data_IF_669812770486
#
_entry.id   IF_669812770486
#
_cell.length_a   1.000
_cell.length_b   1.000
_cell.length_c   1.000
_cell.angle_alpha   90.00
_cell.angle_beta   90.00
_cell.angle_gamma   90.00
#
_symmetry.space_group_name_H-M   'P 1'
#
loop_
_entity.id
_entity.type
_entity.pdbx_description
1 polymer ?
#
# COMPACT_ATOMS: atom_id res chain seq x y z
N UNK A 1 11.04 -26.14 22.19
CA UNK A 1 10.04 -25.79 20.82
C UNK A 1 10.77 -24.85 20.66
N UNK A 2 11.84 -24.61 19.46
CA UNK A 2 12.58 -23.21 18.91
C UNK A 2 11.05 -22.68 17.97
N UNK A 3 10.85 -21.61 18.24
CA UNK A 3 9.80 -20.64 17.70
C UNK A 3 10.12 -20.69 15.85
N UNK A 4 8.86 -21.16 15.55
CA UNK A 4 9.61 -20.80 13.95
C UNK A 4 9.21 -19.59 13.71
N UNK A 5 10.49 -19.12 13.41
CA UNK A 5 10.86 -17.67 13.37
C UNK A 5 10.77 -16.88 11.53
N UNK A 6 9.95 -16.16 11.53
CA UNK A 6 9.51 -15.73 9.98
C UNK A 6 10.73 -15.58 9.12
N UNK A 7 10.91 -15.95 7.98
CA UNK A 7 11.66 -15.76 7.03
C UNK A 7 11.60 -14.95 5.93
N UNK A 8 10.28 -14.06 6.05
CA UNK A 8 9.42 -13.19 5.03
C UNK A 8 8.84 -12.15 5.81
N UNK A 9 8.81 -10.64 5.74
CA UNK A 9 7.56 -9.93 7.02
C UNK A 9 6.97 -9.12 5.31
N UNK A 10 6.01 -8.85 5.46
CA UNK A 10 5.12 -8.09 4.51
C UNK A 10 3.96 -7.31 5.50
N UNK A 11 4.56 -5.90 4.70
CA UNK A 11 3.45 -5.19 5.39
C UNK A 11 2.46 -3.75 3.86
N UNK A 12 1.64 -3.34 4.23
CA UNK A 12 1.38 -2.43 3.64
C UNK A 12 0.50 -1.07 4.39
N UNK A 13 -0.31 0.00 3.15
CA UNK A 13 -0.93 0.56 3.40
C UNK A 13 -0.35 1.63 4.47
N UNK A 14 0.74 2.09 4.46
CA UNK A 14 1.65 3.04 5.62
C UNK A 14 1.25 4.75 5.09
N UNK A 15 0.82 4.99 3.98
CA UNK A 15 0.08 5.89 3.55
C UNK A 15 0.66 7.31 4.26
N UNK A 16 2.35 7.24 3.99
CA UNK A 16 3.40 8.13 4.25
C UNK A 16 2.93 9.30 3.75
N UNK A 17 2.64 10.43 4.45
CA UNK A 17 1.98 11.54 3.86
C UNK A 17 0.90 12.51 4.69
N UNK A 18 -0.24 11.08 4.73
CA UNK A 18 -1.36 11.36 5.54
C UNK A 18 -0.78 11.92 7.20
N UNK A 19 -1.99 12.43 7.36
CA UNK A 19 -1.76 13.22 8.93
C UNK A 19 -2.33 11.75 9.98
N UNK A 20 -2.73 10.77 9.61
CA UNK A 20 -2.98 9.49 10.79
C UNK A 20 -2.21 8.68 10.58
N UNK A 21 -1.28 8.23 9.61
CA UNK A 21 -0.36 7.59 9.60
C UNK A 21 0.41 7.07 10.94
N UNK A 22 0.91 5.95 11.20
CA UNK A 22 1.42 5.24 12.20
C UNK A 22 3.04 5.37 12.17
N UNK A 23 3.51 6.50 12.00
CA UNK A 23 5.16 6.55 11.36
C UNK A 23 5.29 6.10 12.75
N UNK A 24 5.52 6.59 13.35
CA UNK A 24 6.10 6.37 15.06
C UNK A 24 5.95 4.86 15.39
N UNK A 25 5.08 3.78 15.33
CA UNK A 25 5.34 2.66 15.32
C UNK A 25 5.76 2.20 14.29
N UNK A 26 5.56 2.94 13.13
CA UNK A 26 6.60 2.04 11.72
C UNK A 26 7.83 1.90 12.07
N UNK A 27 8.37 3.44 12.36
CA UNK A 27 10.01 3.63 12.81
C UNK A 27 10.51 2.34 13.84
N UNK A 28 9.86 2.31 14.99
CA UNK A 28 9.56 1.25 16.28
C UNK A 28 9.92 -0.42 15.51
N UNK A 29 8.90 -0.38 14.47
CA UNK A 29 8.87 -1.70 13.78
C UNK A 29 10.20 -2.11 12.93
N UNK A 30 10.33 -0.77 12.36
CA UNK A 30 11.83 -1.26 11.32
C UNK A 30 12.73 -1.56 12.05
N UNK A 31 13.07 -1.04 13.84
CA UNK A 31 14.35 -0.99 14.21
C UNK A 31 14.47 -1.99 15.03
N UNK A 32 13.10 -3.11 15.36
CA UNK A 32 12.77 -4.59 15.44
C UNK A 32 13.40 -5.49 14.45
N UNK A 33 13.37 -5.12 13.61
CA UNK A 33 13.66 -5.20 12.28
C UNK A 33 15.65 -5.63 12.12
N UNK A 34 15.63 -4.50 11.98
CA UNK A 34 17.21 -4.30 12.30
C UNK A 34 17.59 -4.53 13.43
N UNK A 35 17.45 -4.93 14.58
CA UNK A 35 17.59 -5.42 15.41
C UNK A 35 17.79 -6.79 15.97
N UNK A 36 17.44 -7.87 14.77
CA UNK A 36 17.03 -9.33 14.52
C UNK A 36 16.16 -9.61 15.64
N UNK A 37 14.89 -8.93 16.27
CA UNK A 37 14.15 -9.53 16.78
C UNK A 37 13.36 -10.53 16.33
N UNK A 38 13.31 -10.43 14.91
CA UNK A 38 12.29 -11.57 14.10
C UNK A 38 13.13 -12.90 13.45
N UNK A 39 14.35 -12.42 14.40
CA UNK A 39 15.60 -13.95 13.91
C UNK A 39 16.23 -13.46 12.95
N UNK A 40 17.60 -14.19 13.01
CA UNK A 40 18.86 -14.33 12.30
C UNK A 40 17.94 -14.76 10.84
N UNK A 41 17.15 -15.88 10.41
CA UNK A 41 16.96 -16.45 9.37
C UNK A 41 15.48 -15.21 8.52
N UNK A 42 15.74 -14.24 8.68
CA UNK A 42 14.58 -13.52 8.19
C UNK A 42 15.03 -13.21 7.22
N UNK A 43 14.82 -12.82 5.62
CA UNK A 43 15.53 -12.84 4.12
C UNK A 43 14.47 -11.84 3.37
N UNK A 44 13.70 -11.49 3.58
CA UNK A 44 12.38 -10.27 2.97
C UNK A 44 11.65 -9.36 3.54
N UNK A 45 11.66 -8.33 3.72
CA UNK A 45 10.91 -7.34 3.85
C UNK A 45 10.07 -6.75 2.54
N UNK A 46 8.74 -7.16 2.53
CA UNK A 46 7.86 -6.60 1.39
C UNK A 46 7.09 -5.61 2.05
N UNK A 47 7.07 -4.44 1.03
CA UNK A 47 5.45 -3.29 1.29
C UNK A 47 4.57 -3.39 0.39
N UNK A 48 3.43 -3.82 0.37
CA UNK A 48 2.38 -4.05 -0.40
C UNK A 48 1.84 -2.93 -0.84
N UNK A 49 2.35 -2.01 -1.26
CA UNK A 49 1.36 -1.22 -1.73
C UNK A 49 0.89 0.43 -0.84
N UNK A 50 0.82 1.34 -1.44
CA UNK A 50 -0.24 2.87 -0.53
C UNK A 50 1.50 3.10 0.31
N UNK A 51 2.55 2.77 0.23
CA UNK A 51 3.30 3.41 0.90
C UNK A 51 3.53 5.12 0.91
N UNK A 52 3.07 5.56 0.03
CA UNK A 52 3.04 7.00 -0.43
C UNK A 52 1.66 7.12 -0.30
N UNK A 53 0.98 8.43 0.40
CA UNK A 53 -0.26 9.12 0.55
C UNK A 53 -0.70 10.04 -1.00
N UNK A 54 -1.78 9.89 -1.59
CA UNK A 54 -1.90 10.08 -3.04
C UNK A 54 -1.96 11.48 -2.86
N UNK A 55 -2.41 12.11 -1.64
CA UNK A 55 -2.19 13.47 -0.83
C UNK A 55 -1.22 14.49 -0.65
N UNK A 56 -0.31 13.85 -0.72
CA UNK A 56 0.99 14.26 -0.47
C UNK A 56 2.13 15.19 -1.80
N UNK A 57 1.71 16.63 -1.46
CA UNK A 57 3.26 17.22 -1.86
C UNK A 57 4.47 16.47 -1.43
N UNK A 58 5.18 15.48 -2.60
CA UNK A 58 6.93 14.92 -2.36
C UNK A 58 7.46 15.92 -2.22
N UNK A 59 7.84 17.17 -2.52
CA UNK A 59 9.02 17.69 -2.91
C UNK A 59 8.88 18.65 -1.46
N UNK A 60 7.67 19.22 -1.58
CA UNK A 60 7.59 20.53 -0.45
C UNK A 60 7.05 20.11 0.52
N UNK A 61 6.46 18.84 1.16
CA UNK A 61 6.17 17.96 1.59
C UNK A 61 6.63 17.28 2.62
N UNK A 62 6.79 15.56 2.03
CA UNK A 62 6.67 14.37 2.64
C UNK A 62 8.29 14.18 2.73
N UNK A 63 9.01 14.64 2.21
CA UNK A 63 10.67 14.67 2.12
C UNK A 63 11.46 15.50 2.93
N UNK A 64 10.72 16.49 3.74
CA UNK A 64 11.18 17.36 4.44
C UNK A 64 10.48 16.57 5.67
N UNK A 65 9.73 15.97 5.82
CA UNK A 65 9.32 15.60 7.00
C UNK A 65 10.46 14.74 8.17
N UNK A 66 10.92 14.96 9.04
CA UNK A 66 11.55 14.37 10.22
C UNK A 66 11.13 12.88 9.92
N UNK A 67 10.52 12.13 10.29
CA UNK A 67 10.18 10.77 10.18
C UNK A 67 9.74 10.21 9.37
N UNK A 68 9.67 10.75 8.12
CA UNK A 68 9.69 10.26 7.05
C UNK A 68 10.87 9.74 6.27
N UNK A 69 11.91 10.87 7.23
CA UNK A 69 13.10 10.59 6.39
C UNK A 69 14.17 9.50 7.58
N UNK A 70 13.34 9.37 8.69
CA UNK A 70 13.76 8.17 9.71
C UNK A 70 13.65 7.11 9.12
N UNK A 71 12.16 6.90 8.64
CA UNK A 71 11.41 5.67 7.80
C UNK A 71 12.50 4.99 6.70
N UNK A 72 12.65 6.32 5.83
CA UNK A 72 13.41 6.04 4.32
C UNK A 72 14.81 5.79 4.60
N UNK A 73 15.85 5.78 5.85
CA UNK A 73 17.16 6.08 6.27
C UNK A 73 16.88 4.58 6.61
N UNK A 74 16.02 4.17 7.64
CA UNK A 74 15.90 2.70 7.90
C UNK A 74 15.95 2.00 7.06
N UNK A 75 14.77 1.78 5.67
CA UNK A 75 14.78 0.98 4.44
C UNK A 75 16.07 0.80 4.11
N UNK A 76 16.85 1.91 3.79
CA UNK A 76 18.33 1.96 2.93
C UNK A 76 18.73 0.70 3.92
N UNK A 77 18.68 0.94 5.36
CA UNK A 77 19.98 0.06 6.01
C UNK A 77 19.24 -1.13 5.80
N UNK A 78 17.74 -1.44 5.88
CA UNK A 78 17.56 -2.51 5.47
C UNK A 78 17.87 -3.23 4.33
N UNK A 79 17.72 -2.60 2.87
CA UNK A 79 17.76 -2.97 1.81
C UNK A 79 19.13 -3.86 1.75
N UNK A 80 20.06 -3.49 2.60
CA UNK A 80 21.76 -3.72 2.37
C UNK A 80 21.66 -4.89 3.42
N UNK A 81 20.39 -4.96 4.11
CA UNK A 81 20.45 -6.76 4.89
C UNK A 81 19.44 -8.02 4.43
N UNK A 82 18.33 -7.40 4.32
CA UNK A 82 17.67 -8.07 3.48
C UNK A 82 16.76 -7.70 1.86
N UNK A 83 16.18 -9.06 1.29
CA UNK A 83 15.69 -8.58 0.23
C UNK A 83 14.53 -7.72 -0.11
N UNK A 84 14.62 -6.49 -0.31
CA UNK A 84 13.50 -5.58 0.45
C UNK A 84 12.57 -5.22 -1.41
N UNK A 85 11.19 -5.42 -1.08
CA UNK A 85 10.34 -5.57 -2.44
C UNK A 85 9.41 -4.41 -2.27
N UNK A 86 9.09 -3.66 -2.73
CA UNK A 86 7.92 -2.72 -3.26
C UNK A 86 6.56 -3.36 -3.99
N UNK A 87 5.39 -3.14 -3.94
CA UNK A 87 4.58 -3.57 -4.95
C UNK A 87 4.17 -1.59 -4.80
N UNK A 88 3.15 -1.51 -6.06
CA UNK A 88 2.81 -0.25 -6.01
C UNK A 88 1.23 -0.19 -6.36
N UNK A 89 0.84 0.44 -5.40
CA UNK A 89 -0.38 1.04 -5.13
C UNK A 89 -1.27 1.76 -6.10
N UNK A 90 -2.60 1.92 -5.66
CA UNK A 90 -2.94 3.17 -6.23
C UNK A 90 -3.01 4.48 -5.84
N UNK A 91 -2.49 4.51 -4.82
CA UNK A 91 -1.96 5.98 -3.94
C UNK A 91 -0.58 6.70 -4.87
N UNK A 92 0.62 5.46 -5.54
CA UNK A 92 1.53 6.30 -5.44
C UNK A 92 1.25 6.31 -7.53
N UNK A 93 0.44 5.35 -8.48
CA UNK A 93 0.21 5.49 -9.71
C UNK A 93 -1.42 5.50 -9.89
N UNK A 94 -1.26 6.28 -11.32
CA UNK A 94 -2.59 5.96 -11.46
C UNK A 94 -3.16 4.60 -12.04
N UNK A 95 -4.22 3.93 -11.47
CA UNK A 95 -5.02 2.88 -11.90
C UNK A 95 -6.23 2.58 -12.93
N UNK A 96 -6.42 3.74 -13.64
CA UNK A 96 -7.06 3.54 -15.11
C UNK A 96 -6.49 3.39 -15.89
N UNK A 97 -7.80 2.61 -16.99
CA UNK A 97 -7.52 2.04 -18.23
C UNK A 97 -6.96 0.03 -17.84
N UNK A 98 -6.72 -0.24 -19.29
CA UNK A 98 -5.66 -1.42 -18.90
C UNK A 98 -4.18 -0.87 -18.15
N UNK A 99 -4.00 -1.19 -16.80
CA UNK A 99 -3.55 -0.91 -15.99
C UNK A 99 -2.04 -1.65 -16.31
N UNK A 100 -1.90 -2.86 -16.75
CA UNK A 100 -0.69 -3.58 -16.72
C UNK A 100 0.11 -3.27 -17.66
N UNK A 101 -0.37 -2.81 -18.96
CA UNK A 101 -0.55 -2.12 -19.98
C UNK A 101 0.26 -1.08 -19.75
N UNK A 102 0.30 -0.47 -18.71
CA UNK A 102 0.56 1.51 -18.28
C UNK A 102 1.40 0.93 -17.53
N UNK A 103 1.82 -0.08 -16.64
CA UNK A 103 2.60 0.05 -15.51
C UNK A 103 4.01 0.06 -15.43
N UNK A 104 4.86 0.08 -16.50
CA UNK A 104 6.11 0.38 -16.41
C UNK A 104 6.37 1.45 -16.11
N UNK A 105 5.63 2.43 -17.64
CA UNK A 105 5.85 3.64 -17.82
C UNK A 105 5.48 4.91 -16.46
N UNK A 106 4.15 4.00 -15.86
CA UNK A 106 3.36 4.75 -14.71
C UNK A 106 4.48 4.63 -13.25
N UNK A 107 5.36 3.47 -13.28
CA UNK A 107 6.25 2.99 -12.42
C UNK A 107 7.33 4.30 -12.76
N UNK A 108 8.10 3.90 -14.18
CA UNK A 108 9.39 5.00 -14.01
C UNK A 108 8.63 6.71 -13.74
N UNK A 109 7.84 7.20 -14.02
CA UNK A 109 7.33 8.83 -13.91
C UNK A 109 7.25 8.39 -12.38
N UNK A 110 6.61 7.92 -11.80
CA UNK A 110 6.52 7.72 -10.47
C UNK A 110 8.06 7.75 -9.67
N UNK A 111 8.69 6.81 -10.11
CA UNK A 111 10.26 6.94 -9.52
C UNK A 111 11.18 7.86 -9.93
N UNK A 112 11.14 8.74 -10.65
CA UNK A 112 11.34 9.97 -11.61
C UNK A 112 11.38 11.11 -10.67
N UNK A 113 10.21 11.26 -9.61
CA UNK A 113 9.92 12.27 -8.70
C UNK A 113 10.97 12.11 -7.70
N UNK A 114 11.95 11.19 -6.98
CA UNK A 114 13.06 10.99 -6.40
C UNK A 114 14.79 10.75 -7.27
N UNK A 115 14.61 10.92 -8.16
CA UNK A 115 15.79 10.79 -8.75
C UNK A 115 17.32 12.06 -8.28
N UNK A 116 16.40 13.12 -8.15
CA UNK A 116 17.51 14.41 -7.54
C UNK A 116 17.40 14.63 -6.01
N UNK A 117 16.82 13.14 -5.01
CA UNK A 117 16.60 13.04 -3.97
C UNK A 117 17.85 12.46 -3.11
N UNK A 118 18.24 12.31 -1.88
CA UNK A 118 19.23 11.73 -1.30
C UNK A 118 18.63 10.64 -0.68
N UNK A 119 17.26 10.32 -1.11
CA UNK A 119 16.79 8.79 -0.91
C UNK A 119 16.37 7.91 -2.52
N UNK A 120 17.10 8.52 -3.52
CA UNK A 120 16.91 7.71 -5.07
C UNK A 120 17.53 6.27 -5.09
N UNK A 121 17.89 6.09 -4.16
CA UNK A 121 18.50 4.51 -4.15
C UNK A 121 17.51 3.55 -3.53
N UNK A 122 16.85 4.18 -2.42
CA UNK A 122 15.24 3.88 -2.20
C UNK A 122 14.32 3.95 -3.43
N UNK A 123 14.32 4.47 -4.20
CA UNK A 123 13.00 4.52 -5.29
C UNK A 123 14.00 3.65 -6.89
N UNK A 124 14.82 3.17 -6.53
CA UNK A 124 15.57 2.38 -7.69
C UNK A 124 14.26 1.20 -8.72
N UNK A 125 14.31 1.14 -9.91
CA UNK A 125 13.28 0.62 -10.45
C UNK A 125 13.23 -1.31 -10.12
N UNK A 126 14.42 -1.70 -9.50
CA UNK A 126 14.50 -3.14 -9.06
C UNK A 126 13.91 -3.76 -7.96
N UNK A 127 13.53 -2.64 -7.31
CA UNK A 127 12.53 -2.65 -6.08
C UNK A 127 11.16 -2.47 -5.98
N UNK A 128 10.40 -2.37 -7.38
CA UNK A 128 9.47 -2.11 -7.47
C UNK A 128 8.38 -3.13 -8.72
N UNK A 129 7.47 -3.74 -8.33
CA UNK A 129 6.80 -4.70 -8.93
C UNK A 129 5.64 -4.19 -8.97
N UNK A 130 4.46 -5.12 -9.86
CA UNK A 130 3.37 -4.98 -9.73
C UNK A 130 2.82 -6.58 -8.59
N UNK A 131 2.81 -7.51 -8.99
CA UNK A 131 2.56 -8.64 -8.10
C UNK A 131 3.82 -9.24 -7.53
N UNK A 132 3.54 -10.09 -6.77
CA UNK A 132 4.51 -11.83 -6.38
C UNK A 132 3.85 -12.77 -6.21
N UNK A 133 4.80 -13.60 -6.82
CA UNK A 133 4.77 -14.96 -6.62
C UNK A 133 5.18 -15.94 -5.85
N UNK A 134 5.07 -16.85 -4.76
CA UNK A 134 6.18 -17.43 -3.82
C UNK A 134 6.03 -18.77 -3.72
N UNK A 135 6.63 -19.60 -4.33
CA UNK A 135 6.37 -21.23 -4.89
C UNK A 135 7.96 -21.77 -4.97
N UNK A 136 7.81 -22.88 -5.18
CA UNK A 136 9.12 -23.45 -5.46
C UNK A 136 8.88 -23.03 -7.12
N UNK A 137 10.34 -22.55 -7.94
CA UNK A 137 10.78 -22.57 -9.22
C UNK A 137 11.78 -23.58 -9.36
N UNK A 138 12.07 -24.06 -10.02
CA UNK A 138 13.74 -25.05 -10.63
C UNK A 138 14.21 -25.88 -9.32
N UNK A 139 13.36 -26.41 -8.43
CA UNK A 139 13.85 -26.70 -6.85
C UNK A 139 13.66 -25.83 -5.64
N UNK A 140 14.00 -24.53 -5.96
CA UNK A 140 14.30 -24.11 -5.02
C UNK A 140 13.11 -23.05 -4.75
N UNK A 141 12.82 -22.78 -3.27
CA UNK A 141 12.15 -21.68 -2.85
C UNK A 141 11.98 -20.31 -3.12
N UNK A 142 11.19 -19.20 -3.94
CA UNK A 142 11.35 -18.58 -4.74
C UNK A 142 10.38 -17.45 -4.35
N UNK A 143 10.84 -15.96 -4.29
CA UNK A 143 9.74 -15.15 -4.14
C UNK A 143 10.13 -14.24 -5.82
N UNK A 144 9.14 -14.19 -6.72
CA UNK A 144 8.89 -13.80 -8.31
C UNK A 144 8.20 -13.22 -8.40
N UNK A 145 8.87 -12.05 -9.32
CA UNK A 145 8.39 -10.40 -9.48
C UNK A 145 7.74 -10.19 -10.99
N UNK A 146 7.05 -9.58 -10.79
CA UNK A 146 6.47 -9.54 -12.16
C UNK A 146 5.71 -8.26 -12.46
N UNK A 147 5.58 -7.26 -13.10
CA UNK A 147 5.29 -6.26 -14.16
C UNK A 147 3.46 -6.14 -14.24
N UNK A 148 3.41 -7.33 -14.97
CA UNK A 148 2.03 -7.27 -15.46
C UNK A 148 1.26 -8.99 -15.49
N UNK A 149 -0.21 -9.20 -15.19
CA UNK A 149 -0.54 -10.08 -15.17
C UNK A 149 -0.01 -12.01 -15.96
N UNK A 150 -0.29 -11.10 -17.04
CA UNK A 150 0.42 -11.92 -18.27
C UNK A 150 1.72 -12.59 -18.09
N UNK A 151 2.73 -12.28 -17.20
CA UNK A 151 3.89 -12.44 -17.01
C UNK A 151 3.84 -13.50 -16.15
N UNK A 152 2.70 -13.57 -15.32
CA UNK A 152 2.46 -14.75 -13.94
C UNK A 152 3.02 -15.86 -14.34
N UNK A 153 2.90 -17.39 -13.29
CA UNK A 153 4.02 -17.92 -13.39
C UNK A 153 5.03 -18.30 -14.69
N UNK A 154 4.99 -17.45 -16.08
CA UNK A 154 5.74 -17.56 -17.16
C UNK A 154 7.50 -17.20 -17.10
N UNK A 155 7.05 -15.70 -16.92
CA UNK A 155 8.07 -14.71 -17.06
C UNK A 155 8.52 -13.59 -15.89
N UNK A 156 9.17 -14.19 -15.12
CA UNK A 156 8.72 -13.19 -13.90
C UNK A 156 10.48 -12.56 -14.08
N UNK A 157 10.25 -11.26 -13.83
CA UNK A 157 10.98 -9.82 -14.26
C UNK A 157 12.50 -9.69 -12.99
N UNK A 158 12.11 -10.62 -11.83
CA UNK A 158 13.04 -10.69 -10.79
C UNK A 158 12.90 -12.25 -10.06
N UNK A 159 13.30 -13.39 -10.06
CA UNK A 159 13.80 -14.51 -9.00
C UNK A 159 14.88 -13.90 -7.83
N UNK A 160 14.19 -14.72 -6.68
CA UNK A 160 14.73 -14.01 -5.49
C UNK A 160 14.78 -15.84 -4.73
N UNK A 161 15.74 -15.86 -4.22
CA UNK A 161 15.73 -17.66 -3.71
C UNK A 161 15.28 -16.95 -2.37
N UNK A 162 14.99 -17.77 -1.47
CA UNK A 162 14.82 -17.47 0.08
C UNK A 162 14.74 -18.93 0.46
N UNK A 163 15.84 -19.00 1.27
CA UNK A 163 16.46 -20.08 1.89
C UNK A 163 15.81 -20.89 3.03
N UNK A 164 15.52 -22.12 3.26
CA UNK A 164 15.35 -22.63 4.36
C UNK A 164 13.79 -22.45 4.22
N UNK A 165 12.96 -22.18 3.48
CA UNK A 165 11.73 -21.96 3.68
C UNK A 165 10.84 -23.27 3.59
N UNK A 166 11.39 -24.42 2.97
CA UNK A 166 10.73 -25.51 3.18
C UNK A 166 9.25 -25.90 2.49
N UNK A 167 8.94 -25.18 0.96
CA UNK A 167 7.79 -24.99 0.77
C UNK A 167 7.14 -26.68 0.25
N UNK A 168 6.41 -26.87 0.09
CA UNK A 168 5.71 -27.83 -0.48
C UNK A 168 5.80 -27.42 -2.39
N UNK A 169 5.39 -28.53 -3.25
CA UNK A 169 5.67 -28.37 -4.50
C UNK A 169 4.43 -27.58 -5.01
N UNK A 170 3.64 -27.56 -4.55
CA UNK A 170 1.82 -27.04 -5.09
C UNK A 170 1.60 -25.82 -4.21
N UNK A 171 2.81 -25.55 -3.41
CA UNK A 171 2.50 -24.09 -2.41
C UNK A 171 2.80 -22.98 -3.61
N UNK A 172 1.58 -21.97 -3.58
CA UNK A 172 1.66 -20.99 -4.47
C UNK A 172 1.05 -19.64 -3.82
N UNK A 173 2.08 -19.06 -3.35
CA UNK A 173 1.29 -18.10 -2.96
C UNK A 173 1.26 -16.08 -3.31
N UNK A 174 0.08 -15.91 -3.77
CA UNK A 174 0.43 -14.74 -4.89
C UNK A 174 0.28 -13.15 -3.65
N UNK A 175 0.51 -12.12 -4.01
CA UNK A 175 1.02 -11.25 -3.33
C UNK A 175 0.69 -10.05 -4.33
N UNK A 176 -0.33 -9.21 -3.96
CA UNK A 176 -0.92 -7.72 -4.27
C UNK A 176 -1.12 -6.58 -3.41
N UNK A 177 -0.96 -5.37 -3.69
CA UNK A 177 -1.46 -4.62 -3.54
C UNK A 177 -3.15 -4.76 -2.75
N UNK A 178 -4.26 -4.90 -3.83
CA UNK A 178 -5.01 -5.15 -3.35
C UNK A 178 -6.15 -4.44 -4.55
N UNK A 179 -5.81 -3.33 -5.12
CA UNK A 179 -6.43 -2.35 -6.10
C UNK A 179 -7.20 -3.55 -7.78
N UNK A 180 -5.79 -4.31 -7.88
CA UNK A 180 -5.92 -5.25 -8.63
C UNK A 180 -7.21 -5.87 -8.52
N UNK A 181 -7.50 -6.35 -7.28
CA UNK A 181 -8.95 -6.73 -7.37
C UNK A 181 -10.08 -5.47 -7.33
N UNK A 182 -10.42 -4.59 -7.41
CA UNK A 182 -11.11 -3.54 -7.34
C UNK A 182 -12.15 -3.54 -8.93
N UNK A 183 -13.44 -3.52 -9.13
CA UNK A 183 -14.39 -3.48 -9.99
C UNK A 183 -14.40 -2.53 -11.00
N UNK A 184 -14.56 -3.16 -12.41
CA UNK A 184 -14.27 -2.52 -13.93
C UNK A 184 -15.27 -0.63 -12.81
N UNK A 185 -16.25 -0.73 -12.18
CA UNK A 185 -16.90 0.34 -11.79
C UNK A 185 -16.36 1.14 -11.50
N UNK A 186 -15.50 0.74 -10.04
CA UNK A 186 -14.83 1.47 -9.12
C UNK A 186 -13.48 1.97 -9.94
N UNK A 187 -12.68 1.33 -11.13
CA UNK A 187 -11.60 2.13 -11.85
C UNK A 187 -12.45 3.08 -12.91
N UNK A 188 -13.39 2.55 -12.97
CA UNK A 188 -13.92 3.74 -14.22
C UNK A 188 -14.43 4.95 -13.32
N UNK A 189 -15.07 5.15 -12.38
CA UNK A 189 -15.20 6.43 -11.38
C UNK A 189 -14.30 6.57 -10.63
N UNK A 190 -14.09 5.76 -9.51
CA UNK A 190 -12.80 5.88 -8.56
C UNK A 190 -11.45 6.44 -8.84
N UNK A 191 -10.88 5.71 -9.99
CA UNK A 191 -9.60 6.19 -10.60
C UNK A 191 -9.38 7.00 -11.28
N UNK A 192 -10.51 7.50 -11.86
CA UNK A 192 -10.26 8.43 -12.58
C UNK A 192 -10.11 9.71 -11.65
N UNK A 193 -10.86 10.06 -10.62
CA UNK A 193 -10.56 10.76 -9.31
C UNK A 193 -8.78 10.83 -8.72
N UNK A 194 -8.64 9.65 -8.27
CA UNK A 194 -7.50 9.31 -7.91
C UNK A 194 -6.46 9.53 -8.81
N UNK A 195 -6.58 9.28 -10.48
CA UNK A 195 -5.36 9.53 -11.22
C UNK A 195 -5.06 11.21 -11.11
N UNK A 196 -6.53 11.83 -10.99
CA UNK A 196 -6.31 13.87 -11.18
C UNK A 196 -5.68 14.11 -9.77
N UNK A 197 -5.62 13.43 -8.97
CA UNK A 197 -4.85 13.49 -8.00
C UNK A 197 -3.56 13.53 -7.68
N UNK A 198 -2.93 12.13 -8.03
CA UNK A 198 -1.46 11.68 -8.35
C UNK A 198 -0.96 12.76 -9.18
N UNK A 199 -1.86 13.13 -10.22
CA UNK A 199 -1.40 14.11 -11.40
C UNK A 199 -1.18 15.81 -11.04
N UNK A 200 -1.90 16.18 -10.11
CA UNK A 200 -2.19 17.43 -9.67
C UNK A 200 -0.82 17.35 -8.74
N UNK A 201 0.13 18.19 -9.30
CA UNK A 201 1.12 19.41 -9.02
C UNK A 201 0.60 20.19 -8.19
N UNK A 202 -0.63 20.99 -7.88
CA UNK A 202 -1.24 21.95 -7.06
C UNK A 202 -1.48 21.09 -5.43
N UNK A 203 -0.44 21.63 -4.23
CA UNK A 203 -0.41 21.52 -3.28
C UNK A 203 -2.16 21.72 -2.70
N UNK A 204 -2.45 22.56 -2.60
CA UNK A 204 -4.00 23.03 -2.29
C UNK A 204 -4.78 22.38 -2.87
N UNK A 205 -5.24 21.55 -3.82
CA UNK A 205 -5.67 19.96 -4.43
C UNK A 205 -5.67 19.19 -3.09
N UNK A 206 -4.61 19.21 -2.90
CA UNK A 206 -4.25 17.55 -2.46
C UNK A 206 -3.84 17.89 -1.40
N UNK A 207 -4.20 18.87 -0.57
CA UNK A 207 -4.68 19.18 0.95
C UNK A 207 -6.04 19.55 1.25
N UNK A 208 -6.54 19.99 0.06
CA UNK A 208 -8.13 19.58 0.43
C UNK A 208 -8.86 18.45 0.23
N UNK A 209 -8.53 18.02 -0.40
CA UNK A 209 -8.72 16.29 -0.29
C UNK A 209 -7.88 15.44 1.15
N UNK A 210 -6.86 15.80 1.18
CA UNK A 210 -6.28 14.54 2.56
C UNK A 210 -7.59 15.51 3.84
N UNK A 211 -7.77 16.47 3.59
CA UNK A 211 -8.74 17.00 4.53
C UNK A 211 -10.48 16.27 4.36
N UNK A 212 -10.93 16.38 3.13
CA UNK A 212 -12.04 16.04 2.56
C UNK A 212 -12.28 14.19 3.20
N UNK A 213 -10.81 13.55 2.83
CA UNK A 213 -10.94 12.21 3.29
C UNK A 213 -10.79 11.76 4.48
N UNK A 214 -9.85 12.50 5.36
CA UNK A 214 -9.70 12.09 6.50
C UNK A 214 -10.48 12.68 7.45
N UNK A 215 -11.07 13.77 7.84
CA UNK A 215 -11.91 14.95 8.44
C UNK A 215 -12.66 14.58 8.20
N UNK A 216 -13.61 14.28 7.19
CA UNK A 216 -15.24 14.06 6.73
C UNK A 216 -15.71 13.11 6.52
N UNK A 217 -14.95 11.91 5.42
CA UNK A 217 -15.48 10.86 4.94
C UNK A 217 -15.68 9.89 6.12
N UNK A 218 -14.02 9.69 7.31
CA UNK A 218 -14.29 8.50 7.77
C UNK A 218 -14.81 8.85 9.09
N UNK A 219 -14.76 10.34 9.50
CA UNK A 219 -15.64 10.54 10.36
C UNK A 219 -17.21 10.59 10.09
N UNK A 220 -17.54 10.43 9.17
CA UNK A 220 -18.98 9.64 8.73
C UNK A 220 -19.90 11.33 8.63
N UNK A 221 -19.01 12.32 9.05
CA UNK A 221 -19.67 13.59 8.83
C UNK A 221 -20.50 13.94 7.26
N UNK A 222 -21.05 14.60 6.94
CA UNK A 222 -21.93 14.83 6.17
C UNK A 222 -20.91 16.30 5.17
N UNK A 223 -20.31 15.91 3.96
CA UNK A 223 -19.42 16.62 3.19
C UNK A 223 -20.49 17.97 2.45
N UNK A 224 -22.18 17.82 2.64
CA UNK A 224 -22.66 18.80 2.04
C UNK A 224 -22.64 20.63 2.58
N UNK A 225 -22.35 20.61 4.07
CA UNK A 225 -22.65 21.82 4.47
C UNK A 225 -20.83 22.58 4.67
N UNK A 226 -20.00 21.36 4.21
CA UNK A 226 -18.43 22.37 4.39
C UNK A 226 -18.33 23.62 3.72
N UNK A 227 -18.10 24.70 4.18
CA UNK A 227 -17.43 25.84 3.26
C UNK A 227 -16.02 25.78 3.30
N UNK A 228 -15.63 26.43 1.99
CA UNK A 228 -14.58 26.84 1.99
C UNK A 228 -13.05 27.23 3.14
N UNK A 229 -14.02 28.38 3.87
CA UNK A 229 -13.50 28.96 4.88
C UNK A 229 -13.15 28.04 6.25
N UNK A 230 -14.65 27.17 6.58
CA UNK A 230 -14.86 26.29 7.30
C UNK A 230 -13.33 25.60 7.16
N UNK A 231 -13.36 25.03 5.97
CA UNK A 231 -11.82 23.99 5.81
C UNK A 231 -10.46 24.46 6.06
N UNK A 232 -10.70 26.18 5.99
CA UNK A 232 -9.40 26.77 6.07
C UNK A 232 -9.38 26.93 7.34
N UNK A 233 -9.53 27.00 8.27
CA UNK A 233 -9.97 26.94 9.25
C UNK A 233 -9.69 25.84 10.53
N UNK A 234 -10.35 24.98 10.05
CA UNK A 234 -10.39 23.21 10.78
C UNK A 234 -8.80 22.75 10.15
N UNK A 235 -8.24 23.13 9.22
CA UNK A 235 -6.97 22.55 8.68
C UNK A 235 -5.94 23.73 9.38
N UNK A 236 -5.99 24.78 9.46
CA UNK A 236 -4.96 25.90 10.50
C UNK A 236 -5.04 25.03 12.00
N UNK A 237 -6.00 25.05 12.43
CA UNK A 237 -5.92 23.89 13.82
C UNK A 237 -5.53 22.62 13.70
N UNK A 238 -5.72 21.90 13.18
CA UNK A 238 -4.88 20.67 13.01
C UNK A 238 -3.96 20.54 12.44
N UNK A 239 -3.41 21.33 11.61
CA UNK A 239 -1.84 21.71 11.52
C UNK A 239 -1.19 22.23 12.33
N UNK A 240 -1.50 22.64 13.74
CA UNK A 240 -0.92 24.04 14.42
C UNK A 240 -0.76 25.07 13.89
N UNK A 241 -1.02 25.86 13.08
CA UNK A 241 -0.58 26.70 12.15
C UNK A 241 -1.61 28.05 12.09
N UNK A 242 -0.94 29.00 12.01
CA UNK A 242 -2.17 30.53 11.96
C UNK A 242 -3.05 30.29 10.53
N UNK A 243 -4.02 30.94 10.68
CA UNK A 243 -4.88 30.68 9.36
C UNK A 243 -4.20 31.21 8.44
N UNK A 244 -3.55 32.78 8.47
CA UNK A 244 -3.02 33.61 7.48
C UNK A 244 -1.62 32.61 6.54
N UNK A 245 -0.85 31.71 7.37
CA UNK A 245 -0.82 30.59 6.54
C UNK A 245 -0.90 29.74 5.51
N UNK A 246 -2.00 29.02 5.96
CA UNK A 246 -3.06 28.37 4.99
C UNK A 246 -3.59 29.45 3.82
N UNK A 247 -4.29 30.60 4.46
CA UNK A 247 -4.99 31.20 3.19
C UNK A 247 -3.71 31.46 1.82
N UNK A 248 -2.66 32.08 2.74
CA UNK A 248 -1.40 32.36 1.66
C UNK A 248 -1.62 31.45 0.74
N UNK A 249 -0.94 29.46 1.27
CA UNK A 249 -1.31 28.62 0.53
C UNK A 249 -2.33 28.24 -0.81
N UNK A 250 -3.34 28.59 -0.03
CA UNK A 250 -4.79 28.27 -0.44
C UNK A 250 -4.95 29.47 -1.46
N UNK A 251 -4.62 30.56 -1.83
CA UNK A 251 -4.14 31.62 -3.18
C UNK A 251 -4.72 30.98 -4.39
N UNK A 252 -4.09 29.76 -4.92
CA UNK A 252 -4.52 29.16 -6.26
C UNK A 252 -5.65 27.99 -6.15
N UNK A 253 -6.38 27.75 -5.17
CA UNK A 253 -7.36 27.18 -5.39
C UNK A 253 -8.64 28.24 -5.38
N UNK A 254 -9.41 27.98 -6.20
CA UNK A 254 -10.46 28.89 -6.20
C UNK A 254 -11.87 27.91 -5.75
N UNK A 255 -12.62 28.53 -6.14
CA UNK A 255 -14.47 27.78 -5.50
C UNK A 255 -14.99 27.27 -6.25
N UNK A 256 -14.78 27.09 -7.58
CA UNK A 256 -15.35 25.95 -8.45
C UNK A 256 -14.33 25.04 -7.96
N UNK A 257 -12.91 24.62 -8.32
CA UNK A 257 -11.82 23.59 -7.83
C UNK A 257 -12.58 23.50 -6.58
N UNK A 258 -12.55 23.87 -5.46
CA UNK A 258 -13.31 23.36 -4.29
C UNK A 258 -14.45 22.82 -4.48
N UNK A 259 -15.63 23.53 -4.81
CA UNK A 259 -16.30 22.77 -5.04
C UNK A 259 -16.92 21.38 -6.37
N UNK A 260 -15.99 21.57 -6.98
CA UNK A 260 -15.84 20.24 -7.55
C UNK A 260 -15.45 18.84 -6.86
N UNK A 261 -13.72 19.21 -6.18
CA UNK A 261 -13.30 18.29 -5.21
C UNK A 261 -14.32 17.86 -4.22
N UNK A 262 -15.44 18.91 -3.50
CA UNK A 262 -16.14 18.76 -2.54
C UNK A 262 -17.44 17.23 -3.33
N UNK A 263 -17.90 17.64 -4.51
CA UNK A 263 -18.45 17.05 -5.34
C UNK A 263 -18.00 15.87 -5.21
N UNK A 264 -16.79 15.32 -6.13
CA UNK A 264 -16.00 13.89 -6.46
C UNK A 264 -15.74 13.40 -5.33
N UNK A 265 -16.09 14.02 -3.78
CA UNK A 265 -15.59 13.23 -2.38
C UNK A 265 -17.30 12.98 -2.36
N UNK A 266 -18.45 13.32 -2.59
CA UNK A 266 -19.49 12.85 -2.26
C UNK A 266 -19.80 11.36 -3.00
N UNK A 267 -19.31 11.14 -4.23
CA UNK A 267 -19.11 9.71 -4.88
C UNK A 267 -18.40 9.12 -4.43
N UNK A 268 -17.04 9.20 -4.24
CA UNK A 268 -16.49 8.48 -3.10
C UNK A 268 -16.98 7.81 -1.95
N UNK A 269 -17.41 8.95 -0.98
CA UNK A 269 -18.12 8.65 0.19
C UNK A 269 -19.19 7.27 -0.20
N UNK A 270 -19.67 7.48 -1.18
CA UNK A 270 -20.80 6.01 -1.30
C UNK A 270 -19.90 4.96 -1.67
N UNK A 271 -19.36 4.95 -2.71
CA UNK A 271 -17.74 3.39 -3.05
C UNK A 271 -17.21 3.30 -1.62
N UNK A 272 -16.75 4.16 -0.74
CA UNK A 272 -16.36 3.65 0.61
C UNK A 272 -17.23 2.59 0.98
N UNK A 273 -18.36 1.97 0.77
CA UNK A 273 -19.32 1.29 1.14
C UNK A 273 -18.63 -0.21 0.68
N UNK A 274 -17.74 0.01 -0.35
CA UNK A 274 -17.34 -1.72 -1.36
C UNK A 274 -16.08 -1.85 -0.65
N UNK A 275 -15.39 -0.96 0.22
CA UNK A 275 -14.16 -1.67 0.73
C UNK A 275 -14.82 -2.82 1.95
N UNK A 276 -15.36 -3.10 1.76
CA UNK A 276 -15.74 -4.09 2.95
C UNK A 276 -14.79 -5.52 2.91
N UNK A 277 -14.35 -6.22 3.85
CA UNK A 277 -13.56 -7.69 3.65
C UNK A 277 -14.33 -8.76 2.64
N UNK A 278 -15.67 -8.65 3.07
CA UNK A 278 -16.33 -9.70 2.16
C UNK A 278 -16.84 -9.48 0.68
N UNK A 279 -16.45 -8.03 0.14
CA UNK A 279 -16.40 -7.50 -1.12
C UNK A 279 -15.03 -7.94 -1.60
N UNK A 280 -14.39 -7.58 -0.94
CA UNK A 280 -12.93 -8.12 -1.77
C UNK A 280 -12.38 -9.09 -1.89
N UNK A 281 -13.42 -10.46 -0.59
CA UNK A 281 -13.14 -11.96 -1.01
C UNK A 281 -13.83 -12.30 -2.33
N UNK A 282 -14.85 -11.95 -2.98
CA UNK A 282 -15.71 -12.14 -4.15
C UNK A 282 -14.86 -11.79 -5.15
N UNK A 283 -14.20 -10.09 -5.23
CA UNK A 283 -13.60 -10.09 -6.38
C UNK A 283 -12.07 -10.61 -6.60
N UNK A 284 -11.46 -11.14 -5.28
CA UNK A 284 -10.37 -11.81 -5.14
C UNK A 284 -11.09 -13.27 -6.43
N UNK A 285 -12.02 -13.97 -5.65
CA UNK A 285 -12.82 -14.98 -6.58
C UNK A 285 -12.50 -14.58 -8.10
N UNK A 286 -13.44 -13.65 -8.75
CA UNK A 286 -13.53 -13.47 -9.57
C UNK A 286 -12.31 -13.36 -10.57
N UNK A 287 -11.11 -12.65 -9.80
CA UNK A 287 -9.79 -12.18 -10.61
C UNK A 287 -9.32 -14.07 -10.74
N UNK A 288 -9.06 -14.84 -9.52
CA UNK A 288 -8.46 -15.91 -9.83
C UNK A 288 -9.51 -17.27 -10.61
N UNK A 289 -10.94 -16.94 -11.00
CA UNK A 289 -11.25 -17.81 -11.90
C UNK A 289 -11.33 -17.17 -12.83
N UNK A 290 -10.47 -16.58 -13.73
CA UNK A 290 -10.61 -15.51 -14.93
C UNK A 290 -9.58 -16.61 -15.94
N UNK A 291 -10.76 -17.30 -16.94
CA UNK A 291 -9.94 -18.14 -18.21
C UNK A 291 -9.09 -17.46 -18.58
N UNK A 292 -9.10 -15.98 -18.61
CA UNK A 292 -8.10 -16.06 -19.65
C UNK A 292 -6.18 -15.84 -19.21
N UNK A 293 -6.80 -16.53 -17.88
CA UNK A 293 -4.85 -16.54 -17.02
C UNK A 293 -5.18 -18.23 -16.06
N UNK A 294 -4.18 -19.02 -15.93
CA UNK A 294 -3.99 -19.72 -15.41
C UNK A 294 -3.50 -19.94 -13.82
N UNK A 295 -4.54 -19.31 -13.02
CA UNK A 295 -4.30 -18.96 -11.60
C UNK A 295 -5.41 -20.23 -10.51
N UNK A 296 -5.67 -20.99 -11.41
CA UNK A 296 -6.43 -22.46 -10.70
C UNK A 296 -5.62 -23.42 -9.44
N UNK A 297 -4.12 -22.95 -9.97
CA UNK A 297 -3.20 -23.35 -8.94
C UNK A 297 -2.49 -22.79 -7.39
N UNK A 298 -3.44 -20.83 -7.27
CA UNK A 298 -3.15 -19.82 -6.19
C UNK A 298 -3.63 -20.74 -5.01
N UNK A 299 -3.23 -20.97 -4.04
CA UNK A 299 -3.61 -21.57 -2.52
C UNK A 299 -3.31 -20.68 -1.63
N UNK A 300 -2.42 -19.63 -1.78
CA UNK A 300 -2.28 -18.31 -1.04
C UNK A 300 -2.48 -17.22 -1.39
N UNK A 301 -3.30 -16.33 -1.09
CA UNK A 301 -2.83 -15.18 -1.02
C UNK A 301 -3.12 -13.79 -0.02
N UNK A 302 -1.96 -12.73 0.09
CA UNK A 302 -2.31 -11.67 0.63
C UNK A 302 -1.81 -10.61 0.24
N UNK A 303 -2.88 -9.83 0.34
CA UNK A 303 -2.80 -8.22 0.19
C UNK A 303 -3.38 -7.20 0.88
N UNK A 304 -2.87 -6.13 0.95
CA UNK A 304 -3.57 -4.62 1.75
C UNK A 304 -5.09 -3.98 1.40
N UNK A 305 -5.12 -2.64 1.02
CA UNK A 305 -5.63 -2.09 0.76
C UNK A 305 -7.06 -1.60 0.82
N UNK A 306 -7.63 -2.62 1.46
CA UNK A 306 -9.07 -2.50 2.26
C UNK A 306 -9.05 -1.41 3.69
N UNK A 307 -7.73 -1.67 3.75
CA UNK A 307 -7.23 -0.97 5.27
C UNK A 307 -7.81 -2.25 6.59
N UNK A 308 -8.40 -3.30 6.22
CA UNK A 308 -8.83 -4.24 7.25
C UNK A 308 -7.68 -5.63 7.25
N UNK A 309 -7.72 -5.58 8.87
CA UNK A 309 -7.05 -6.83 9.05
C UNK A 309 -8.05 -8.09 8.98
N UNK A 310 -7.68 -9.09 8.33
CA UNK A 310 -8.21 -10.34 8.40
C UNK A 310 -7.81 -12.17 7.85
N UNK A 311 -7.93 -13.11 8.46
CA UNK A 311 -7.80 -13.89 7.72
C UNK A 311 -8.67 -14.67 7.01
N UNK A 312 -9.26 -14.69 6.15
CA UNK A 312 -10.99 -15.76 5.62
C UNK A 312 -9.99 -16.67 4.60
N UNK A 313 -10.90 -17.60 4.11
CA UNK A 313 -10.54 -18.62 3.45
C UNK A 313 -11.83 -18.85 2.56
N UNK A 314 -11.51 -19.07 1.10
CA UNK A 314 -12.76 -19.72 -0.01
C UNK A 314 -12.35 -20.51 -0.80
N UNK A 315 -13.11 -21.16 -1.34
CA UNK A 315 -13.06 -22.12 -2.19
C UNK A 315 -13.20 -21.50 -3.64
N UNK A 316 -12.20 -21.63 -4.27
CA UNK A 316 -11.92 -20.73 -5.55
C UNK A 316 -11.31 -22.29 -6.36
N UNK A 317 -11.67 -22.55 -7.72
CA UNK A 317 -11.45 -23.31 -8.31
C UNK A 317 -11.37 -25.06 -8.03
N UNK A 318 -12.57 -25.15 -6.81
CA UNK A 318 -12.46 -26.13 -6.61
C UNK A 318 -10.80 -26.79 -5.55
N UNK A 319 -10.56 -25.66 -4.93
CA UNK A 319 -9.01 -25.83 -3.94
C UNK A 319 -9.74 -24.77 -2.87
N UNK A 320 -9.53 -25.06 -1.77
CA UNK A 320 -9.33 -24.25 -0.27
C UNK A 320 -8.28 -23.08 -0.82
N UNK A 321 -8.58 -21.73 -0.64
CA UNK A 321 -7.71 -21.07 -0.76
C UNK A 321 -7.45 -19.37 0.18
N UNK A 322 -6.48 -19.62 1.21
CA UNK A 322 -6.33 -18.52 2.39
C UNK A 322 -5.63 -17.55 1.75
N UNK A 323 -7.06 -16.55 2.39
CA UNK A 323 -7.05 -15.33 1.73
C UNK A 323 -6.63 -14.30 3.22
N UNK A 324 -5.47 -13.45 3.28
CA UNK A 324 -4.81 -12.76 4.21
C UNK A 324 -4.82 -11.41 3.85
N UNK A 325 -5.94 -10.70 4.44
CA UNK A 325 -5.72 -8.76 4.36
C UNK A 325 -4.58 -8.50 5.69
N UNK A 326 -3.34 -8.33 5.41
CA UNK A 326 -2.24 -7.31 6.43
C UNK A 326 -2.67 -6.34 6.85
N UNK A 327 -4.09 -5.41 6.28
CA UNK A 327 -4.41 -4.69 6.84
C UNK A 327 -3.62 -3.23 6.73
N UNK A 328 -3.71 -2.03 7.50
CA UNK A 328 -2.55 -1.00 7.39
C UNK A 328 -2.10 -0.12 8.78
N UNK A 329 -1.02 0.36 8.26
CA UNK A 329 -0.39 1.36 9.66
C UNK A 329 -1.10 2.77 9.70
N UNK A 330 -2.71 2.70 9.37
CA UNK A 330 -3.40 3.95 9.36
C UNK A 330 -5.01 3.50 10.44
N UNK A 331 -5.49 4.37 11.13
CA UNK A 331 -6.48 3.69 11.77
C UNK A 331 -7.18 3.08 12.32
N UNK A 332 -6.56 2.20 12.74
CA UNK A 332 -6.55 0.72 12.97
C UNK A 332 -5.15 0.36 13.44
N UNK A 333 -5.05 -0.96 14.61
CA UNK A 333 -3.65 -1.11 14.81
C UNK A 333 -3.58 -1.64 13.83
N UNK A 334 -1.84 -1.15 13.82
CA UNK A 334 -0.98 -2.07 12.53
C UNK A 334 -0.89 -3.24 12.76
N UNK A 335 -0.87 -4.48 11.48
CA UNK A 335 -0.92 -5.32 11.39
C UNK A 335 0.64 -5.73 9.97
N UNK A 336 0.67 -6.99 10.36
CA UNK A 336 2.00 -7.63 8.88
C UNK A 336 1.57 -9.08 8.86
N UNK A 337 2.23 -9.91 8.54
CA UNK A 337 2.14 -11.03 7.76
C UNK A 337 3.63 -11.34 8.17
N UNK A 338 3.85 -12.73 9.13
CA UNK A 338 5.12 -13.34 8.81
C UNK A 338 4.69 -14.88 7.86
N UNK A 339 5.74 -15.08 7.17
CA UNK A 339 5.85 -16.34 6.56
C UNK A 339 6.92 -16.92 6.83
N UNK A 340 6.63 -18.21 7.72
CA UNK A 340 7.72 -18.97 8.15
C UNK A 340 7.88 -20.44 7.17
N UNK A 341 8.76 -21.34 8.17
CA UNK A 341 9.13 -22.88 7.22
C UNK A 341 7.78 -23.26 6.90
N UNK A 342 7.46 -23.73 6.09
CA UNK A 342 6.57 -24.71 5.66
C UNK A 342 5.63 -23.63 4.75
N UNK A 343 5.72 -22.33 4.64
CA UNK A 343 4.91 -21.46 4.14
C UNK A 343 3.66 -21.15 4.99
N UNK A 344 4.25 -21.11 6.59
CA UNK A 344 3.22 -21.19 7.32
C UNK A 344 3.11 -19.74 7.53
N UNK A 345 1.33 -19.05 7.44
CA UNK A 345 1.27 -17.57 7.78
C UNK A 345 1.08 -16.90 8.72
N UNK A 346 1.38 -15.97 9.19
CA UNK A 346 0.49 -15.38 10.56
C UNK A 346 0.30 -14.08 10.41
N UNK A 347 -1.05 -13.35 10.49
CA UNK A 347 -1.41 -12.41 10.84
C UNK A 347 -1.20 -12.11 12.15
N UNK A 348 0.54 -10.99 12.09
CA UNK A 348 0.02 -9.98 13.37
C UNK A 348 -0.18 -8.94 13.44
N UNK A 349 -0.40 -8.21 15.03
CA UNK A 349 -0.83 -7.20 15.41
C UNK A 349 0.38 -6.93 16.22
N UNK A 350 1.15 -4.99 16.04
CA UNK A 350 1.56 -4.42 16.25
C UNK A 350 1.11 -4.03 17.41
N UNK A 351 1.84 -4.18 18.53
CA UNK A 351 2.02 -4.23 20.39
C UNK A 351 1.70 -2.36 20.49
N UNK A 352 0.59 -1.77 20.66
CA UNK A 352 1.18 -0.63 20.94
C UNK A 352 1.67 -0.38 22.45
N UNK A 353 1.90 -1.18 23.40
CA UNK A 353 3.08 -1.44 24.28
C UNK A 353 4.12 -0.92 24.04
N UNK A 354 4.32 -0.07 23.22
CA UNK A 354 6.19 0.26 23.43
C UNK A 354 6.63 1.10 24.38
N UNK A 355 6.95 1.62 25.73
CA UNK A 355 7.62 2.47 26.40
C UNK A 355 8.54 2.35 25.69
N UNK A 356 8.49 4.08 25.65
CA UNK A 356 10.23 4.57 25.13
C UNK A 356 11.21 4.27 26.36
N UNK A 357 11.98 3.28 26.23
CA UNK A 357 13.31 3.35 26.58
C UNK A 357 14.14 4.24 26.71
#
# INVERSE_FOLDING_TARGET
>A
MSENKPKILVVSDLHLGSLDSERKLFIQFLKRVINGEFGSDLQAFIILGDFIDLCTDLPRTLLKRKKTQEIFNLLLELKDKLKLVFLLGNHEIPVTRDYDEKFERRKKKFLNKFKHTKFNELFGSELYYQYLLLKKYDNEDMLLAYNSREQLENNPIKKMTIEGLDLDSDYRCFMAHGYQFESEVYRFFGAQLWKSLITSDKFEVKETYDYFWNQIIKNGRKIKPIRFEDMKEELAKLKRKPIKSVDTAFSGLNILEFNFLKSSMRVMKKWYRVSKPAYFLNEIKEFLEDDDYDFSKINHVVYGHSHYKEVSYATINNQQVEVINDGSWQHMQPSYVEICSKGKMYLRTVANNITPS
#
